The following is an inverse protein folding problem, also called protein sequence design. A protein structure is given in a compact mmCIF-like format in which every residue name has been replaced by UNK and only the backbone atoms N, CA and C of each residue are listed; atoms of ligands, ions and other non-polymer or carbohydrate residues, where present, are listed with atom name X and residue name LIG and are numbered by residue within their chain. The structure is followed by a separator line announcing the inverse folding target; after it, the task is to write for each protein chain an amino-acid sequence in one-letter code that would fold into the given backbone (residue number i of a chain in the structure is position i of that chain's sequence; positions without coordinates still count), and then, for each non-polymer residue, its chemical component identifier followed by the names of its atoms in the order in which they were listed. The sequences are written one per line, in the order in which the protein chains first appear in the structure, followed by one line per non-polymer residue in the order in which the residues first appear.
data_IF_868358451395
#
_entry.id   IF_868358451395
#
_cell.length_a   1.000
_cell.length_b   1.000
_cell.length_c   1.000
_cell.angle_alpha   90.00
_cell.angle_beta   90.00
_cell.angle_gamma   90.00
#
_symmetry.space_group_name_H-M   'P 1'
#
loop_
_entity.id
_entity.type
_entity.pdbx_description
1 polymer ?
#
# COMPACT_ATOMS: atom_id res chain seq x y z
N UNK A 1 -27.32 4.80 3.60
CA UNK A 1 -27.20 4.18 2.42
C UNK A 1 -26.99 3.07 2.97
N UNK A 2 -28.26 2.71 3.20
CA UNK A 2 -27.86 1.00 4.31
C UNK A 2 -28.46 -0.48 3.06
N UNK A 3 -28.92 -0.11 1.69
CA UNK A 3 -29.81 -0.90 0.77
C UNK A 3 -29.01 -2.19 -0.02
N UNK A 4 -27.95 -2.59 0.35
CA UNK A 4 -26.92 -3.17 -0.14
C UNK A 4 -26.75 -4.71 0.26
N UNK A 5 -27.56 -5.17 1.83
CA UNK A 5 -26.93 -6.54 2.23
C UNK A 5 -28.12 -7.93 2.39
N UNK A 6 -28.95 -7.34 1.77
CA UNK A 6 -30.33 -8.48 1.93
C UNK A 6 -30.69 -9.13 0.78
N UNK A 7 -30.16 -9.29 -0.71
CA UNK A 7 -30.40 -9.79 -1.88
C UNK A 7 -29.33 -10.87 -1.95
N UNK A 8 -28.23 -10.45 -1.25
CA UNK A 8 -26.95 -11.66 -1.37
C UNK A 8 -26.09 -11.95 0.23
N UNK A 9 -27.50 -12.14 0.65
CA UNK A 9 -27.03 -12.85 1.97
C UNK A 9 -26.46 -14.31 1.61
N UNK A 10 -25.02 -14.72 1.55
CA UNK A 10 -24.17 -16.02 1.43
C UNK A 10 -24.77 -16.61 2.91
N UNK A 11 -25.89 -17.77 2.74
CA UNK A 11 -26.52 -18.67 3.37
C UNK A 11 -25.21 -19.11 4.49
N UNK A 12 -25.19 -18.57 5.73
CA UNK A 12 -23.94 -18.67 6.66
C UNK A 12 -24.02 -19.83 7.01
N UNK A 13 -23.89 -21.40 6.59
CA UNK A 13 -23.50 -22.72 7.22
C UNK A 13 -22.53 -22.54 8.39
N UNK A 14 -22.81 -22.37 9.26
CA UNK A 14 -22.14 -22.04 10.72
C UNK A 14 -21.51 -23.75 10.93
N UNK A 15 -20.36 -23.42 10.00
CA UNK A 15 -19.19 -24.15 10.38
C UNK A 15 -18.38 -23.55 10.57
N UNK A 16 -17.41 -24.48 11.73
CA UNK A 16 -16.70 -23.40 12.51
C UNK A 16 -15.29 -23.34 11.31
N UNK A 17 -15.00 -23.22 10.38
CA UNK A 17 -14.25 -23.21 9.11
C UNK A 17 -14.61 -22.14 8.58
N UNK A 18 -13.13 -20.97 8.24
CA UNK A 18 -13.18 -20.17 7.40
C UNK A 18 -13.41 -20.29 6.07
N UNK A 19 -14.56 -19.72 5.29
CA UNK A 19 -14.65 -20.00 4.12
C UNK A 19 -13.42 -19.72 3.15
N UNK A 20 -13.37 -20.82 1.99
CA UNK A 20 -11.81 -20.07 1.20
C UNK A 20 -11.83 -19.10 0.18
N UNK A 21 -12.99 -18.66 -0.09
CA UNK A 21 -12.92 -17.29 -0.99
C UNK A 21 -12.35 -16.04 0.45
N UNK A 22 -12.77 -16.33 2.39
CA UNK A 22 -12.60 -15.24 2.41
C UNK A 22 -11.15 -15.72 3.49
N UNK A 23 -10.90 -16.74 3.54
CA UNK A 23 -9.42 -16.62 3.45
C UNK A 23 -8.49 -15.86 2.23
N UNK A 24 -8.60 -16.09 1.15
CA UNK A 24 -7.77 -15.83 0.57
C UNK A 24 -8.28 -14.02 0.32
N UNK A 25 -9.61 -13.67 0.72
CA UNK A 25 -9.54 -12.27 0.90
C UNK A 25 -9.02 -11.75 1.74
N UNK A 26 -8.59 -12.18 2.84
CA UNK A 26 -7.78 -11.73 3.98
C UNK A 26 -5.43 -12.40 4.01
N UNK A 27 -5.55 -13.30 2.93
CA UNK A 27 -4.66 -13.35 2.47
C UNK A 27 -3.35 -11.90 2.26
N UNK A 28 -2.55 -11.72 3.29
CA UNK A 28 -1.60 -10.82 2.95
C UNK A 28 -0.26 -11.46 2.32
N UNK A 29 0.12 -10.85 1.23
CA UNK A 29 1.46 -11.17 0.90
C UNK A 29 2.63 -11.34 1.87
N UNK A 30 3.39 -12.35 1.76
CA UNK A 30 4.83 -12.64 2.68
C UNK A 30 5.41 -11.00 2.56
N UNK A 31 5.97 -10.43 3.77
CA UNK A 31 7.18 -9.57 3.36
C UNK A 31 8.14 -9.47 2.66
N UNK A 32 8.54 -8.58 1.20
CA UNK A 32 9.39 -8.69 0.51
C UNK A 32 10.40 -9.06 1.09
N UNK A 33 11.56 -9.95 0.10
CA UNK A 33 12.82 -9.93 0.61
C UNK A 33 13.09 -8.95 0.87
N UNK A 34 14.56 -9.02 1.97
CA UNK A 34 15.41 -7.86 1.85
C UNK A 34 16.11 -7.20 0.70
N UNK A 35 16.59 -5.68 0.26
CA UNK A 35 17.20 -5.84 -0.77
C UNK A 35 18.18 -6.21 -0.28
N UNK A 36 19.61 -6.50 -1.43
CA UNK A 36 20.78 -6.51 -1.50
C UNK A 36 21.69 -5.33 -2.22
N UNK A 37 21.01 -4.49 -2.86
CA UNK A 37 21.56 -3.14 -3.64
C UNK A 37 21.93 -2.73 -2.24
N UNK A 38 23.27 -2.26 -3.13
CA UNK A 38 24.24 -1.12 -2.12
C UNK A 38 24.87 -0.48 -2.94
N UNK A 39 25.29 1.41 -2.61
CA UNK A 39 25.64 1.78 -2.93
C UNK A 39 27.14 2.28 -2.23
N UNK A 40 28.08 2.43 -3.61
CA UNK A 40 29.77 2.25 -3.19
C UNK A 40 30.64 3.61 -3.36
N UNK A 41 29.70 4.44 -4.23
CA UNK A 41 29.96 6.10 -4.76
C UNK A 41 28.61 6.70 -4.70
N UNK A 42 28.69 8.09 -3.97
CA UNK A 42 27.50 8.90 -4.15
C UNK A 42 27.28 9.36 -5.59
N UNK A 43 25.63 9.30 -5.45
CA UNK A 43 24.99 9.16 -6.89
C UNK A 43 24.54 7.84 -7.82
N UNK A 44 25.21 6.95 -7.12
CA UNK A 44 25.31 5.54 -7.93
C UNK A 44 24.23 5.33 -8.24
N UNK A 45 22.85 5.21 -6.87
CA UNK A 45 21.34 4.98 -7.38
C UNK A 45 20.83 6.22 -6.38
N UNK A 46 19.73 6.79 -7.18
CA UNK A 46 19.06 8.18 -6.43
C UNK A 46 17.38 7.37 -6.04
N UNK A 47 16.86 7.54 -5.50
CA UNK A 47 15.29 7.31 -5.18
C UNK A 47 14.38 8.31 -5.30
N UNK A 48 13.57 8.82 -6.00
CA UNK A 48 12.58 9.60 -6.49
C UNK A 48 11.43 9.59 -5.85
N UNK A 49 10.83 10.27 -5.17
CA UNK A 49 9.32 10.12 -5.17
C UNK A 49 8.66 11.51 -5.12
N UNK A 50 7.10 11.28 -5.45
CA UNK A 50 6.47 12.14 -5.80
C UNK A 50 5.39 12.40 -4.36
N UNK A 51 5.82 13.58 -3.40
CA UNK A 51 5.09 13.59 -2.57
C UNK A 51 3.47 15.04 -2.23
N UNK A 52 2.39 14.58 -1.84
CA UNK A 52 1.66 15.15 -1.85
C UNK A 52 0.78 15.76 -1.17
N UNK A 53 1.25 16.97 -0.26
CA UNK A 53 0.61 17.59 0.90
C UNK A 53 -0.97 18.19 1.16
N UNK A 54 -1.28 17.67 2.04
CA UNK A 54 -3.07 18.37 2.29
C UNK A 54 -2.72 19.53 2.56
N UNK A 55 -2.24 20.84 2.93
CA UNK A 55 -2.13 21.90 3.25
C UNK A 55 -0.70 22.15 1.82
N UNK A 56 -1.54 23.63 1.15
CA UNK A 56 -0.51 24.22 0.34
C UNK A 56 0.82 24.97 1.29
N UNK A 57 2.10 24.94 0.47
CA UNK A 57 3.30 25.63 0.89
C UNK A 57 3.05 27.39 0.82
N UNK A 58 4.05 27.56 1.72
CA UNK A 58 4.17 29.16 1.64
C UNK A 58 3.81 29.60 -0.30
N UNK A 59 3.99 29.03 -0.95
CA UNK A 59 4.16 30.03 -2.32
C UNK A 59 2.75 29.00 -3.24
N UNK A 60 1.81 28.11 -2.47
CA UNK A 60 0.76 27.82 -2.90
C UNK A 60 1.30 26.46 -3.83
N UNK A 61 2.03 26.11 -3.56
CA UNK A 61 2.26 24.43 -3.76
C UNK A 61 2.05 23.28 -3.04
N UNK A 62 1.20 22.31 -3.79
CA UNK A 62 0.80 20.99 -2.84
C UNK A 62 2.29 19.50 -3.23
N UNK A 63 2.77 19.91 -4.68
CA UNK A 63 3.32 18.76 -4.49
C UNK A 63 5.02 18.74 -4.31
N UNK A 64 5.55 17.50 -3.93
CA UNK A 64 7.13 17.72 -3.37
C UNK A 64 7.71 17.11 -3.85
N UNK A 65 8.68 16.88 -4.99
CA UNK A 65 9.79 16.50 -5.15
C UNK A 65 10.97 16.06 -4.22
N UNK A 66 10.48 14.57 -3.90
CA UNK A 66 11.53 13.86 -2.99
C UNK A 66 12.76 13.53 -3.33
N UNK A 67 13.87 13.57 -3.74
CA UNK A 67 15.29 12.98 -3.88
C UNK A 67 16.31 12.90 -3.13
N UNK A 68 16.43 11.31 -3.14
CA UNK A 68 17.52 11.35 -2.09
C UNK A 68 18.31 10.22 -2.62
N UNK A 69 19.58 10.36 -2.31
CA UNK A 69 20.89 9.87 -3.08
C UNK A 69 20.94 8.38 -1.67
N UNK A 70 20.93 7.33 -1.88
CA UNK A 70 21.55 5.93 -1.59
C UNK A 70 22.79 5.50 -0.79
N UNK A 71 23.54 6.41 -1.27
CA UNK A 71 25.05 6.50 -0.43
C UNK A 71 25.48 6.43 0.67
#
# INVERSE_FOLDING_TARGET
MSHLSKQFAIPCNKVTMVCHACQLGKHVRLPFSRSQTLCSVPFQLIHCDLWTSPIASNSGLKYYLVIVDDF
#
